data_IF_172994736317
#
_entry.id   IF_172994736317
#
_cell.length_a   1.000
_cell.length_b   1.000
_cell.length_c   1.000
_cell.angle_alpha   90.00
_cell.angle_beta   90.00
_cell.angle_gamma   90.00
#
_symmetry.space_group_name_H-M   'P 1'
#
loop_
_entity.id
_entity.type
_entity.pdbx_description
1 polymer ?
#
# COMPACT_ATOMS: atom_id res chain seq x y z
N UNK A 1 9.54 3.25 4.19
CA UNK A 1 11.00 1.94 3.98
C UNK A 1 11.92 2.68 2.72
N UNK A 2 12.22 1.61 1.82
CA UNK A 2 12.89 1.80 0.98
C UNK A 2 12.66 2.41 -0.53
N UNK A 3 11.20 2.49 -0.34
CA UNK A 3 10.53 2.87 -1.70
C UNK A 3 10.03 2.00 -2.83
N UNK A 4 10.03 0.39 -2.56
CA UNK A 4 9.61 -0.70 -3.13
C UNK A 4 8.70 -0.62 -4.09
N UNK A 5 7.41 -0.07 -3.38
CA UNK A 5 6.20 -0.58 -4.26
C UNK A 5 6.59 0.74 -5.34
N UNK A 6 6.93 1.93 -5.00
CA UNK A 6 7.00 2.96 -5.58
C UNK A 6 7.80 2.57 -6.99
N UNK A 7 8.94 2.11 -6.64
CA UNK A 7 10.21 1.54 -7.30
C UNK A 7 9.39 0.41 -8.75
N UNK A 8 8.72 -0.77 -7.56
CA UNK A 8 7.86 -1.60 -8.82
C UNK A 8 6.99 -0.95 -9.87
N UNK A 9 6.05 0.13 -8.99
CA UNK A 9 4.94 1.26 -9.49
C UNK A 9 5.82 1.48 -10.99
N UNK A 10 7.30 2.24 -10.83
CA UNK A 10 7.34 3.22 -12.19
C UNK A 10 8.13 2.12 -12.99
N UNK A 11 8.94 0.98 -12.15
CA UNK A 11 9.15 -0.01 -13.74
C UNK A 11 7.90 -0.51 -14.19
N UNK A 12 7.26 -0.90 -13.72
CA UNK A 12 5.96 -1.29 -14.48
C UNK A 12 4.98 -0.75 -15.64
N UNK A 13 5.22 0.75 -14.98
CA UNK A 13 4.32 1.62 -15.67
C UNK A 13 5.62 2.47 -16.53
N UNK A 14 7.02 2.56 -16.84
CA UNK A 14 7.71 3.30 -17.51
C UNK A 14 7.72 4.10 -18.80
N UNK A 15 6.85 3.14 -19.84
CA UNK A 15 6.56 4.07 -21.03
C UNK A 15 5.53 5.04 -20.31
N UNK A 16 4.40 5.09 -19.90
CA UNK A 16 4.13 6.29 -19.63
C UNK A 16 4.15 7.15 -18.28
N UNK A 17 5.35 7.08 -17.38
CA UNK A 17 5.28 7.63 -16.38
C UNK A 17 4.94 8.76 -15.80
N UNK A 18 3.73 7.45 -15.02
CA UNK A 18 2.80 8.14 -14.16
C UNK A 18 3.70 9.03 -13.08
N UNK A 19 3.08 10.18 -12.35
CA UNK A 19 4.03 11.13 -11.71
C UNK A 19 3.81 10.16 -10.35
N UNK A 20 4.66 9.63 -9.61
CA UNK A 20 4.75 8.73 -8.02
C UNK A 20 5.20 9.69 -7.62
N UNK A 21 4.86 9.79 -6.26
CA UNK A 21 5.28 10.41 -4.99
C UNK A 21 5.44 9.71 -3.89
N UNK A 22 6.69 9.33 -3.47
CA UNK A 22 6.87 8.28 -1.99
C UNK A 22 6.72 9.17 -0.71
N UNK A 23 6.31 9.04 0.20
CA UNK A 23 6.60 10.03 1.57
C UNK A 23 7.28 8.57 2.46
N UNK A 24 7.84 9.32 2.96
CA UNK A 24 8.83 8.63 4.02
C UNK A 24 9.51 9.57 4.97
N UNK A 25 9.16 9.23 6.68
CA UNK A 25 9.55 9.67 7.63
C UNK A 25 10.70 9.63 8.19
N UNK A 26 11.57 8.49 7.77
CA UNK A 26 12.68 8.60 8.11
C UNK A 26 14.09 9.40 6.75
N UNK A 27 15.17 10.33 7.26
CA UNK A 27 15.72 10.74 6.30
C UNK A 27 16.71 9.63 5.78
N UNK A 28 17.15 9.30 5.76
CA UNK A 28 17.75 7.87 5.61
C UNK A 28 17.32 7.04 4.84
N UNK A 29 16.35 6.63 4.60
CA UNK A 29 15.33 5.76 3.88
C UNK A 29 14.44 6.62 2.69
N UNK A 30 14.73 7.58 2.90
CA UNK A 30 14.51 8.61 1.67
C UNK A 30 15.02 8.75 0.63
N UNK A 31 16.22 9.49 1.19
CA UNK A 31 17.40 9.28 0.73
C UNK A 31 17.71 8.04 -0.64
N UNK A 32 17.97 6.80 0.19
CA UNK A 32 17.76 5.51 -0.58
C UNK A 32 17.00 5.47 -1.40
N UNK A 33 15.98 5.55 -1.27
CA UNK A 33 14.44 5.47 -2.17
C UNK A 33 15.13 6.40 -2.98
N UNK A 34 15.22 7.76 -3.01
CA UNK A 34 15.76 8.54 -4.16
C UNK A 34 16.95 7.82 -5.09
N UNK A 35 18.26 7.27 -4.25
CA UNK A 35 19.31 7.29 -4.97
C UNK A 35 18.94 5.82 -5.71
N UNK A 36 17.84 5.13 -5.57
CA UNK A 36 17.18 4.31 -5.81
C UNK A 36 16.94 4.39 -7.58
N UNK A 37 16.06 5.14 -6.99
CA UNK A 37 15.29 5.76 -8.07
C UNK A 37 16.08 6.62 -9.07
N UNK A 38 16.95 7.06 -9.30
CA UNK A 38 18.26 7.93 -9.80
C UNK A 38 18.81 6.75 -10.65
N UNK A 39 19.72 5.66 -9.80
CA UNK A 39 19.86 4.35 -10.26
C UNK A 39 18.99 3.97 -11.47
N UNK A 40 17.67 3.50 -11.67
CA UNK A 40 16.66 2.87 -12.35
C UNK A 40 16.53 4.18 -13.42
N UNK A 41 16.91 5.13 -13.56
CA UNK A 41 16.57 6.15 -14.52
C UNK A 41 15.10 6.74 -14.23
N UNK A 42 14.13 6.45 -12.94
CA UNK A 42 13.38 6.83 -12.62
C UNK A 42 12.94 8.39 -12.70
N UNK A 43 14.06 9.65 -12.34
CA UNK A 43 14.18 10.44 -11.40
C UNK A 43 13.38 11.78 -11.89
N UNK A 44 12.54 11.11 -13.43
CA UNK A 44 12.17 12.21 -14.12
C UNK A 44 10.30 12.42 -13.48
N UNK A 45 10.13 11.10 -13.16
CA UNK A 45 8.45 10.94 -12.62
C UNK A 45 8.57 10.18 -11.21
N UNK A 46 9.66 9.29 -10.97
CA UNK A 46 9.36 9.07 -9.21
C UNK A 46 10.34 9.69 -8.34
N UNK A 47 9.45 10.91 -7.55
CA UNK A 47 10.41 11.45 -6.71
C UNK A 47 9.99 11.13 -4.84
N UNK A 48 10.65 11.79 -3.59
CA UNK A 48 10.32 11.13 -2.64
C UNK A 48 10.38 12.67 -1.61
N UNK A 49 9.71 12.32 -0.56
CA UNK A 49 9.08 13.57 0.53
C UNK A 49 9.88 12.92 1.25
N UNK A 50 10.91 13.35 2.05
CA UNK A 50 11.11 13.13 3.58
C UNK A 50 9.83 14.20 4.39
N UNK A 51 8.81 13.32 5.01
CA UNK A 51 7.77 14.08 5.91
C UNK A 51 7.29 13.00 7.05
N UNK A 52 6.66 13.46 7.78
CA UNK A 52 5.78 13.28 8.59
C UNK A 52 4.14 13.27 8.52
N UNK A 53 3.73 12.00 8.04
CA UNK A 53 2.45 12.08 7.63
C UNK A 53 1.27 12.75 8.59
N UNK A 54 2.19 12.57 10.19
CA UNK A 54 1.31 13.57 11.05
C UNK A 54 0.92 14.98 11.14
N UNK A 55 1.84 15.48 10.38
CA UNK A 55 2.19 16.95 9.89
C UNK A 55 1.32 17.40 8.86
N UNK A 56 1.12 18.62 8.56
CA UNK A 56 0.86 19.22 7.66
C UNK A 56 2.25 19.29 6.50
N UNK A 57 1.77 18.79 5.14
CA UNK A 57 3.64 18.24 4.14
C UNK A 57 2.60 19.36 3.42
N UNK A 58 3.86 20.35 3.03
CA UNK A 58 3.16 21.69 1.69
C UNK A 58 3.52 20.89 0.75
N UNK A 59 4.85 20.65 0.34
CA UNK A 59 4.90 19.56 -1.05
C UNK A 59 4.01 18.70 -1.64
N UNK A 60 2.85 18.37 -0.57
CA UNK A 60 2.30 17.13 -0.94
C UNK A 60 0.75 17.65 -0.98
N UNK A 61 0.26 18.41 -1.47
CA UNK A 61 -1.36 19.14 -2.01
C UNK A 61 -2.57 18.28 -1.61
N UNK A 62 -3.12 18.15 -0.61
CA UNK A 62 -4.32 17.72 -0.17
C UNK A 62 -5.28 16.83 -1.59
N UNK A 63 -6.31 16.28 -1.74
CA UNK A 63 -6.73 15.97 -3.20
C UNK A 63 -6.38 15.84 -4.48
N UNK A 64 -4.61 15.81 -4.63
CA UNK A 64 -3.87 15.29 -5.74
C UNK A 64 -3.35 14.62 -6.47
N UNK A 65 -3.60 13.24 -5.85
CA UNK A 65 -3.48 11.65 -6.22
C UNK A 65 -4.96 10.99 -6.89
N UNK A 66 -4.96 10.39 -7.76
CA UNK A 66 -6.02 9.50 -8.49
C UNK A 66 -6.06 8.68 -7.78
N UNK A 67 -4.45 7.88 -7.13
CA UNK A 67 -4.07 6.84 -6.65
C UNK A 67 -3.35 6.44 -5.15
N UNK A 68 -3.61 6.25 -4.60
CA UNK A 68 -2.77 6.07 -2.72
C UNK A 68 -2.51 4.36 -2.63
N UNK A 69 -1.09 4.10 -2.56
CA UNK A 69 -0.77 2.73 -2.00
C UNK A 69 -0.43 2.71 -1.22
N UNK A 70 -1.14 2.00 -0.25
CA UNK A 70 -0.25 1.92 1.46
C UNK A 70 -0.08 0.90 1.82
N UNK A 71 1.05 0.27 2.70
CA UNK A 71 1.11 -0.97 3.42
C UNK A 71 1.72 -0.05 5.22
N UNK A 72 0.54 0.20 5.68
CA UNK A 72 1.25 0.60 7.02
C UNK A 72 1.41 -0.08 7.86
N UNK A 73 2.59 0.32 8.44
CA UNK A 73 3.03 -0.56 9.77
C UNK A 73 1.79 -1.16 10.54
N UNK A 74 2.25 -2.27 10.77
CA UNK A 74 1.09 -3.15 11.73
C UNK A 74 1.15 -2.95 13.44
N UNK A 75 -0.13 -3.01 14.03
CA UNK A 75 -0.31 -2.28 15.62
C UNK A 75 0.91 -3.54 16.50
N UNK A 76 0.78 -3.03 17.29
CA UNK A 76 1.83 -3.45 18.36
C UNK A 76 2.01 -4.20 19.06
N UNK A 77 1.05 -5.99 18.59
CA UNK A 77 1.49 -6.99 19.05
C UNK A 77 2.56 -7.91 18.28
N UNK A 78 3.57 -6.92 17.38
CA UNK A 78 4.37 -7.68 17.15
C UNK A 78 5.86 -7.30 18.00
N UNK A 79 6.28 -8.22 18.10
CA UNK A 79 7.55 -8.09 19.13
C UNK A 79 8.92 -6.82 18.57
N UNK A 80 8.81 -5.71 19.56
CA UNK A 80 10.10 -4.74 19.31
C UNK A 80 11.15 -5.62 18.52
N UNK A 81 11.47 -4.85 17.70
CA UNK A 81 12.75 -5.10 16.89
C UNK A 81 14.05 -4.70 17.80
N UNK A 82 14.84 -5.54 17.95
CA UNK A 82 16.07 -4.85 18.72
C UNK A 82 16.92 -3.82 17.44
N UNK A 83 16.35 -3.43 16.08
CA UNK A 83 17.00 -2.53 15.62
C UNK A 83 16.73 -1.07 15.86
N UNK A 84 17.67 0.13 16.51
CA UNK A 84 17.06 1.46 16.98
C UNK A 84 16.53 2.46 15.89
N UNK A 85 16.63 1.69 14.46
CA UNK A 85 15.64 2.23 13.39
C UNK A 85 14.18 2.12 13.68
N UNK A 86 14.17 1.16 13.75
CA UNK A 86 12.25 0.58 14.39
C UNK A 86 11.90 0.81 15.88
N UNK A 87 12.47 1.60 16.45
CA UNK A 87 12.40 2.22 18.27
C UNK A 87 11.94 3.66 17.19
N UNK A 88 12.38 4.34 16.16
CA UNK A 88 11.44 5.25 15.53
C UNK A 88 10.18 5.00 14.82
N UNK A 89 10.04 3.99 14.16
CA UNK A 89 8.78 3.35 13.81
C UNK A 89 8.27 2.87 15.17
N UNK A 90 8.45 2.51 16.44
CA UNK A 90 7.81 2.13 17.48
C UNK A 90 6.88 3.97 18.18
N UNK A 91 7.74 5.20 17.74
CA UNK A 91 6.92 6.12 18.20
C UNK A 91 5.91 6.34 17.08
N UNK A 92 5.81 5.69 15.85
CA UNK A 92 4.51 5.99 15.17
C UNK A 92 3.56 4.88 15.94
N UNK A 93 3.63 4.60 16.63
CA UNK A 93 2.99 3.66 17.44
C UNK A 93 1.42 4.65 17.95
N UNK A 94 1.79 5.98 17.98
CA UNK A 94 1.06 6.64 18.62
C UNK A 94 -0.55 7.15 17.41
N UNK A 95 0.06 6.79 16.11
CA UNK A 95 -0.72 6.93 15.07
C UNK A 95 -1.39 6.06 14.59
N UNK A 96 -2.66 5.87 15.26
CA UNK A 96 -3.86 4.83 14.55
C UNK A 96 -3.89 4.73 13.13
N UNK A 97 -4.32 3.44 12.68
CA UNK A 97 -4.71 2.70 11.77
C UNK A 97 -5.75 3.98 10.80
N UNK A 98 -6.96 4.53 11.57
CA UNK A 98 -7.75 5.26 11.45
C UNK A 98 -7.33 6.52 10.87
N UNK A 99 -6.19 7.08 11.76
CA UNK A 99 -5.78 8.67 11.26
C UNK A 99 -4.76 8.48 10.43
N UNK A 100 -4.52 7.09 10.04
CA UNK A 100 -3.38 6.51 8.40
C UNK A 100 -4.39 6.76 7.39
N UNK A 101 -5.27 5.61 7.85
CA UNK A 101 -6.36 5.93 6.63
C UNK A 101 -6.80 7.38 5.89
N UNK A 102 -7.42 8.22 7.38
CA UNK A 102 -8.13 9.34 7.15
C UNK A 102 -6.63 10.36 6.55
N UNK A 103 -5.63 10.33 6.30
CA UNK A 103 -4.37 10.79 5.74
C UNK A 103 -4.25 10.67 4.49
N UNK A 104 -4.53 9.26 4.05
CA UNK A 104 -4.48 8.61 2.69
C UNK A 104 -5.66 8.97 1.59
N UNK A 105 -7.11 9.46 2.66
CA UNK A 105 -7.95 9.73 2.30
C UNK A 105 -8.16 11.10 1.75
N UNK A 106 -7.55 11.60 2.15
CA UNK A 106 -7.17 13.39 2.07
C UNK A 106 -6.46 13.90 1.21
N UNK A 107 -5.71 12.44 0.80
CA UNK A 107 -4.65 12.90 -0.41
C UNK A 107 -5.24 12.63 -1.69
N UNK A 108 -6.32 12.05 -1.42
CA UNK A 108 -7.22 11.20 -2.87
C UNK A 108 -7.95 12.66 -3.44
N UNK A 109 -8.27 12.51 -5.02
CA UNK A 109 -8.96 13.36 -5.32
C UNK A 109 -10.00 12.74 -5.36
N UNK A 110 -11.21 13.57 -5.34
CA UNK A 110 -12.42 13.01 -5.73
C UNK A 110 -12.38 11.83 -6.59
N UNK A 111 -13.55 10.99 -6.04
CA UNK A 111 -13.14 9.39 -6.94
C UNK A 111 -11.81 8.34 -7.06
N UNK A 112 -10.97 8.96 -6.92
CA UNK A 112 -9.53 8.51 -6.38
C UNK A 112 -10.10 7.24 -5.72
N UNK A 113 -8.94 6.35 -5.92
CA UNK A 113 -8.58 5.25 -5.26
C UNK A 113 -7.82 4.52 -4.34
N UNK A 114 -7.86 4.10 -3.14
CA UNK A 114 -6.80 3.94 -2.15
C UNK A 114 -6.74 2.34 -2.49
N UNK A 115 -5.43 1.83 -2.16
CA UNK A 115 -4.96 -0.05 -2.42
C UNK A 115 -4.36 -0.26 -0.75
N UNK A 116 -4.78 -0.51 -0.01
CA UNK A 116 -4.20 -1.18 1.15
C UNK A 116 -4.00 -2.19 0.99
N UNK A 117 -2.94 -2.95 1.80
CA UNK A 117 -2.68 -4.44 1.98
C UNK A 117 -2.28 -4.10 3.45
N UNK A 118 -3.04 -5.18 4.72
CA UNK A 118 -2.87 -5.34 5.61
C UNK A 118 -2.99 -6.51 6.42
N UNK A 119 -3.09 -7.03 7.46
CA UNK A 119 -3.09 -8.25 8.67
C UNK A 119 -4.97 -8.18 8.32
N UNK A 120 -5.47 -9.87 8.06
CA UNK A 120 -7.01 -9.48 8.40
C UNK A 120 -7.28 -9.02 9.21
N UNK A 121 -6.84 -9.35 10.59
CA UNK A 121 -6.89 -8.82 11.99
C UNK A 121 -7.28 -7.33 12.25
N UNK A 122 -7.00 -6.47 11.23
CA UNK A 122 -6.99 -5.14 11.15
C UNK A 122 -8.46 -4.85 10.17
N UNK A 123 -9.25 -5.84 9.43
CA UNK A 123 -10.29 -5.81 8.42
C UNK A 123 -11.12 -4.76 9.22
N UNK A 124 -12.33 -5.05 10.44
CA UNK A 124 -12.92 -4.37 11.25
C UNK A 124 -12.92 -3.07 11.17
N UNK A 125 -11.64 -2.64 11.67
CA UNK A 125 -10.72 -1.50 12.04
C UNK A 125 -10.81 -1.16 10.11
N UNK A 126 -10.28 -1.48 9.75
CA UNK A 126 -10.07 -0.47 8.70
C UNK A 126 -11.66 -0.13 7.95
N UNK A 127 -12.59 -0.90 7.81
CA UNK A 127 -13.86 -0.88 7.14
C UNK A 127 -14.44 0.31 7.94
N UNK A 128 -14.29 0.19 8.93
CA UNK A 128 -14.62 1.06 10.19
C UNK A 128 -14.45 2.27 9.62
N UNK A 129 -13.14 2.86 9.15
CA UNK A 129 -12.32 3.92 9.17
C UNK A 129 -12.39 4.84 7.75
N UNK A 130 -13.03 3.46 6.76
CA UNK A 130 -13.79 3.58 5.50
C UNK A 130 -15.03 4.36 5.50
N UNK A 131 -15.48 3.80 5.90
CA UNK A 131 -16.93 3.93 6.23
C UNK A 131 -17.62 5.54 5.91
N UNK A 132 -18.65 5.48 5.31
CA UNK A 132 -19.51 7.17 4.81
C UNK A 132 -18.01 8.14 4.40
N UNK A 133 -17.14 7.69 3.47
CA UNK A 133 -15.78 8.28 2.88
C UNK A 133 -15.71 7.60 1.73
N UNK A 134 -16.41 6.53 1.71
CA UNK A 134 -15.65 5.46 0.04
C UNK A 134 -16.66 4.24 0.05
N UNK A 135 -16.72 3.88 -1.53
CA UNK A 135 -17.47 2.96 -1.64
C UNK A 135 -16.72 1.78 -2.47
N UNK A 136 -17.71 1.49 -3.19
CA UNK A 136 -17.06 0.15 -4.14
C UNK A 136 -15.68 -0.81 -3.73
N UNK A 137 -15.91 -1.07 -1.88
CA UNK A 137 -14.73 -1.42 -1.61
C UNK A 137 -14.85 -3.16 -2.23
N UNK A 138 -13.58 -3.44 -2.66
CA UNK A 138 -12.75 -4.84 -3.19
C UNK A 138 -12.15 -5.47 -2.15
N UNK A 139 -12.55 -6.17 -1.32
CA UNK A 139 -11.66 -7.10 -0.18
C UNK A 139 -11.26 -8.41 -0.99
N UNK A 140 -9.80 -8.58 -0.85
CA UNK A 140 -9.31 -9.44 -1.86
C UNK A 140 -8.38 -10.45 -0.63
N UNK A 141 -8.48 -11.70 -0.18
CA UNK A 141 -8.04 -12.36 1.18
C UNK A 141 -6.42 -13.06 0.11
N UNK A 142 -5.70 -12.91 0.79
CA UNK A 142 -4.16 -13.47 0.48
C UNK A 142 -3.92 -14.90 1.49
N UNK A 143 -3.81 -15.58 0.81
CA UNK A 143 -3.75 -17.07 1.07
C UNK A 143 -2.21 -17.54 1.36
N UNK A 144 -1.90 -17.79 2.46
CA UNK A 144 -0.34 -18.18 2.39
C UNK A 144 -0.10 -19.54 1.24
N UNK A 145 -0.86 -20.28 1.63
CA UNK A 145 -1.35 -22.12 0.85
C UNK A 145 -2.45 -22.13 1.23
N UNK A 146 -2.82 -23.28 -0.24
CA UNK A 146 -4.57 -23.71 -0.32
C UNK A 146 -5.12 -24.48 0.95
N UNK A 147 -6.28 -24.46 1.17
CA UNK A 147 -6.86 -24.69 2.79
C UNK A 147 -6.34 -24.09 3.74
N UNK A 148 -5.19 -22.87 3.62
CA UNK A 148 -5.41 -22.42 5.23
C UNK A 148 -5.96 -20.98 5.10
N UNK A 149 -6.54 -20.33 6.52
CA UNK A 149 -7.09 -19.35 6.62
C UNK A 149 -6.25 -17.64 6.31
N UNK A 150 -6.62 -16.61 5.25
CA UNK A 150 -5.92 -16.10 4.61
C UNK A 150 -5.54 -14.99 5.74
N UNK A 151 -4.23 -14.61 5.82
CA UNK A 151 -3.50 -13.90 6.78
C UNK A 151 -3.32 -12.56 6.27
N UNK A 152 -3.56 -12.07 5.31
CA UNK A 152 -3.02 -10.71 4.77
C UNK A 152 -4.62 -10.44 3.83
N UNK A 153 -5.07 -8.91 3.49
CA UNK A 153 -6.08 -8.93 2.67
C UNK A 153 -5.46 -7.47 1.87
N UNK A 154 -5.86 -7.56 0.90
CA UNK A 154 -5.92 -6.38 -0.01
C UNK A 154 -7.11 -5.73 0.07
N UNK A 155 -7.21 -4.09 -0.02
CA UNK A 155 -8.51 -3.52 0.12
C UNK A 155 -8.14 -2.50 -0.69
N UNK A 156 -9.43 -2.37 -1.88
CA UNK A 156 -9.63 -1.00 -2.42
C UNK A 156 -10.62 -0.62 -2.24
N UNK A 157 -10.87 0.57 -2.49
CA UNK A 157 -11.70 1.54 -2.47
C UNK A 157 -11.78 3.03 -2.91
N UNK A 158 -12.73 3.35 -3.34
CA UNK A 158 -13.27 4.73 -3.94
C UNK A 158 -13.43 5.48 -3.32
N UNK A 159 -12.52 7.05 -3.26
CA UNK A 159 -13.60 7.79 -2.19
C UNK A 159 -14.74 8.77 -2.85
N UNK A 160 -15.50 8.91 -1.78
CA UNK A 160 -16.99 9.71 -2.59
C UNK A 160 -17.33 9.02 -3.10
N UNK A 161 -17.43 7.52 -3.59
CA UNK A 161 -18.34 6.32 -3.77
C UNK A 161 -19.31 6.19 -2.86
N UNK A 162 -20.50 5.64 -3.64
CA UNK A 162 -22.12 5.02 -3.21
C UNK A 162 -21.74 3.50 -3.69
N UNK A 163 -20.98 3.20 -4.33
CA UNK A 163 -21.09 1.80 -5.01
C UNK A 163 -20.93 1.00 -4.04
N UNK A 164 -21.54 -0.53 -4.26
CA UNK A 164 -21.44 -1.26 -2.84
C UNK A 164 -20.31 -2.37 -3.20
N UNK A 165 -20.04 -2.83 -1.98
CA UNK A 165 -18.65 -3.55 -1.44
C UNK A 165 -19.03 -5.28 -2.08
N UNK A 166 -17.89 -5.65 -2.53
CA UNK A 166 -17.82 -6.86 -2.53
C UNK A 166 -16.21 -7.31 -2.20
N UNK A 167 -16.42 -8.80 -1.92
CA UNK A 167 -15.50 -9.86 -1.77
C UNK A 167 -14.68 -10.59 -2.98
N UNK A 168 -14.08 -10.25 -3.15
CA UNK A 168 -13.68 -10.98 -4.30
C UNK A 168 -12.92 -12.55 -4.51
N UNK A 169 -12.52 -12.97 -4.92
CA UNK A 169 -11.51 -14.43 -4.93
C UNK A 169 -9.99 -14.42 -4.38
N UNK A 170 -9.72 -14.84 -3.67
CA UNK A 170 -8.49 -14.33 -3.01
C UNK A 170 -7.37 -15.16 -3.57
N UNK A 171 -5.92 -14.49 -3.74
CA UNK A 171 -4.72 -14.79 -4.19
C UNK A 171 -4.53 -15.65 -3.16
N UNK A 172 -3.74 -17.10 -3.94
CA UNK A 172 -3.09 -18.34 -3.13
C UNK A 172 -1.78 -18.27 -3.38
N UNK A 173 -0.72 -17.44 -2.51
CA UNK A 173 0.72 -16.86 -3.28
C UNK A 173 1.45 -18.40 -3.62
N UNK A 174 1.37 -19.72 -2.10
CA UNK A 174 2.38 -20.50 -2.57
C UNK A 174 1.61 -22.08 -2.65
N UNK A 175 2.72 -22.89 -3.41
CA UNK A 175 1.96 -24.07 -3.63
C UNK A 175 2.18 -24.82 -2.07
N UNK A 176 1.38 -26.25 -2.09
CA UNK A 176 1.33 -26.97 -0.66
C UNK A 176 3.23 -27.44 -0.36
N UNK A 177 3.94 -27.42 -1.45
CA UNK A 177 5.55 -27.58 -1.49
C UNK A 177 6.34 -26.21 -1.51
N UNK A 178 5.95 -25.61 -0.93
CA UNK A 178 6.45 -23.61 -0.98
C UNK A 178 6.79 -23.16 -2.26
N UNK A 179 6.82 -23.26 -3.31
CA UNK A 179 6.94 -22.43 -4.39
C UNK A 179 6.16 -21.38 -4.55
N UNK A 180 5.94 -20.78 -5.61
CA UNK A 180 4.63 -19.80 -6.03
C UNK A 180 3.79 -20.57 -6.94
N UNK A 181 2.54 -20.27 -6.42
CA UNK A 181 1.28 -20.51 -7.80
C UNK A 181 1.99 -19.87 -9.12
N UNK A 182 1.02 -20.25 -9.94
CA UNK A 182 1.12 -20.14 -11.70
C UNK A 182 0.88 -18.37 -11.31
N UNK A 183 -0.69 -18.09 -10.86
CA UNK A 183 -0.81 -16.70 -10.38
C UNK A 183 0.07 -15.89 -9.86
N UNK A 184 0.35 -16.64 -8.42
CA UNK A 184 1.01 -15.37 -7.81
C UNK A 184 2.87 -15.03 -8.33
N UNK A 185 2.90 -16.63 -9.21
CA UNK A 185 4.56 -15.98 -10.47
C UNK A 185 4.47 -15.08 -11.07
N UNK A 186 2.79 -15.34 -11.88
CA UNK A 186 2.24 -14.27 -12.91
C UNK A 186 2.30 -12.29 -12.50
N UNK A 187 2.03 -12.62 -11.14
CA UNK A 187 1.62 -11.04 -10.55
C UNK A 187 3.29 -10.79 -10.14
N UNK A 188 4.23 -11.57 -9.30
CA UNK A 188 5.17 -10.99 -8.98
C UNK A 188 6.43 -10.83 -9.82
N UNK A 189 6.77 -11.84 -10.52
CA UNK A 189 7.63 -11.70 -11.38
C UNK A 189 7.07 -11.50 -13.22
N UNK A 190 5.75 -12.10 -13.36
CA UNK A 190 5.53 -11.51 -15.01
C UNK A 190 4.88 -10.41 -15.06
N UNK A 191 4.64 -9.69 -14.28
CA UNK A 191 4.54 -8.41 -14.55
C UNK A 191 2.70 -7.95 -14.91
N UNK A 192 2.18 -9.23 -14.57
CA UNK A 192 0.38 -8.83 -14.71
C UNK A 192 -0.35 -8.89 -13.56
N UNK A 193 -1.50 -7.97 -13.42
CA UNK A 193 -1.89 -7.26 -12.89
C UNK A 193 -2.99 -8.27 -12.39
N UNK A 194 -3.60 -8.35 -11.22
CA UNK A 194 -4.34 -9.26 -10.43
C UNK A 194 -6.06 -9.45 -11.16
N UNK A 195 -6.45 -8.03 -11.50
CA UNK A 195 -7.70 -8.04 -12.30
C UNK A 195 -7.43 -8.46 -13.83
N UNK A 196 -6.07 -8.48 -14.36
CA UNK A 196 -5.53 -9.30 -15.78
C UNK A 196 -6.17 -10.59 -15.71
N UNK A 197 -5.74 -11.44 -14.49
CA UNK A 197 -5.42 -12.68 -14.41
C UNK A 197 -7.04 -13.24 -13.99
N UNK A 198 -8.03 -13.08 -13.36
CA UNK A 198 -9.12 -12.67 -12.64
C UNK A 198 -10.45 -11.67 -13.30
N UNK A 199 -10.35 -11.13 -13.94
CA UNK A 199 -11.41 -10.33 -15.09
C UNK A 199 -12.17 -10.72 -15.71
#
# INVERSE_FOLDING_TARGET
GTGAISLCLAARFQEIQPQITGIEIQPELAELSARSAEANGFSAFLHYVNADIRQKITAVPPCSFRHVITNPPYSDHDMPSPNPGKALAHNLQQFDLSSWLRFCLKMLAPKGQLYLINRTEAVTEIITALYGRTGGLKIIPLFSKPGQTAKRVMIIAEKDSKAPAAILPGLTVHTPDGGYTDEAFQILRGGRGFFELNG
#
